data_IF_769205691916
#
_entry.id   IF_769205691916
#
_cell.length_a   1.000
_cell.length_b   1.000
_cell.length_c   1.000
_cell.angle_alpha   90.00
_cell.angle_beta   90.00
_cell.angle_gamma   90.00
#
_symmetry.space_group_name_H-M   'P 1'
#
loop_
_entity.id
_entity.type
_entity.pdbx_description
1 polymer ?
#
# COMPACT_ATOMS: atom_id res chain seq x y z
N UNK A 1 -31.00 -37.74 6.55
CA UNK A 1 -30.85 -38.63 7.39
C UNK A 1 -29.62 -39.44 7.57
N UNK A 2 -29.12 -40.02 7.26
CA UNK A 2 -28.10 -40.92 7.07
C UNK A 2 -27.06 -40.57 7.64
N UNK A 3 -26.60 -39.50 6.84
CA UNK A 3 -25.42 -38.96 6.72
C UNK A 3 -25.34 -37.32 7.90
N UNK A 4 -26.65 -36.69 7.98
CA UNK A 4 -27.16 -36.26 9.23
C UNK A 4 -26.72 -36.80 10.50
N UNK A 5 -27.25 -37.45 10.68
CA UNK A 5 -26.50 -39.07 11.81
C UNK A 5 -25.33 -39.49 12.44
N UNK A 6 -24.40 -39.63 10.92
CA UNK A 6 -22.72 -40.03 11.31
C UNK A 6 -22.40 -38.79 11.35
N UNK A 7 -22.88 -37.31 10.90
CA UNK A 7 -22.12 -36.28 11.22
C UNK A 7 -21.84 -35.76 12.38
N UNK A 8 -23.38 -36.30 12.99
CA UNK A 8 -23.70 -35.93 14.74
C UNK A 8 -22.64 -36.56 15.55
N UNK A 9 -22.37 -38.00 14.82
CA UNK A 9 -21.64 -39.15 15.70
C UNK A 9 -20.12 -38.59 16.11
N UNK A 10 -19.88 -37.82 14.98
CA UNK A 10 -18.38 -38.32 14.53
C UNK A 10 -18.21 -36.98 15.55
N UNK A 11 -18.88 -35.56 15.56
CA UNK A 11 -18.80 -34.73 16.08
C UNK A 11 -19.03 -34.91 17.63
N UNK A 12 -19.95 -35.83 18.08
CA UNK A 12 -20.43 -36.13 19.22
C UNK A 12 -19.09 -37.15 20.19
N UNK A 13 -18.33 -37.60 18.90
CA UNK A 13 -16.93 -38.32 19.18
C UNK A 13 -15.68 -37.38 19.20
N UNK A 14 -15.84 -36.78 18.30
CA UNK A 14 -14.87 -35.68 18.38
C UNK A 14 -14.97 -34.95 19.28
N UNK A 15 -15.57 -34.43 20.11
CA UNK A 15 -16.22 -33.80 21.53
C UNK A 15 -15.74 -34.10 22.92
N UNK A 16 -16.02 -35.37 22.95
CA UNK A 16 -15.91 -36.02 24.00
C UNK A 16 -13.87 -36.62 23.65
N UNK A 17 -13.70 -36.95 22.51
CA UNK A 17 -11.74 -36.87 22.75
C UNK A 17 -11.44 -35.96 22.98
N UNK A 18 -11.75 -34.53 22.71
CA UNK A 18 -11.43 -33.22 22.88
C UNK A 18 -11.59 -32.65 24.31
N UNK A 19 -12.69 -33.17 24.77
CA UNK A 19 -13.02 -32.55 25.90
C UNK A 19 -13.34 -33.73 27.02
N UNK A 20 -13.17 -34.67 26.70
CA UNK A 20 -13.42 -35.84 28.00
C UNK A 20 -12.22 -35.95 29.43
N UNK A 21 -11.58 -34.48 29.40
CA UNK A 21 -10.63 -34.43 30.43
C UNK A 21 -10.44 -32.81 30.57
N UNK A 22 -10.24 -32.72 32.04
CA UNK A 22 -10.63 -31.15 32.39
C UNK A 22 -9.70 -30.97 31.86
N UNK A 23 -8.16 -31.15 31.97
CA UNK A 23 -6.96 -30.33 31.47
C UNK A 23 -7.02 -30.28 30.07
N UNK A 24 -8.26 -30.96 29.08
CA UNK A 24 -7.99 -30.66 27.74
C UNK A 24 -8.81 -29.35 27.35
N UNK A 25 -10.32 -29.62 28.25
CA UNK A 25 -10.98 -28.70 28.13
C UNK A 25 -10.81 -26.93 28.46
N UNK A 26 -9.66 -26.62 29.60
CA UNK A 26 -9.32 -25.71 29.92
C UNK A 26 -8.07 -25.36 29.02
N UNK A 27 -7.07 -26.50 28.82
CA UNK A 27 -6.39 -25.81 27.35
C UNK A 27 -7.14 -25.53 26.53
N UNK A 28 -8.09 -25.42 26.14
CA UNK A 28 -8.94 -25.57 24.84
C UNK A 28 -9.47 -24.13 24.58
N UNK A 29 -10.37 -23.98 26.23
CA UNK A 29 -10.97 -22.88 26.26
C UNK A 29 -9.95 -21.59 26.33
N UNK A 30 -8.76 -21.72 26.88
CA UNK A 30 -7.60 -21.04 27.08
C UNK A 30 -6.84 -20.45 25.73
N UNK A 31 -6.86 -21.46 25.05
CA UNK A 31 -6.30 -21.75 23.52
C UNK A 31 -7.29 -20.41 22.39
N UNK A 32 -8.61 -21.27 22.67
CA UNK A 32 -9.66 -20.36 21.68
C UNK A 32 -9.78 -18.83 22.09
N UNK A 33 -10.10 -18.80 23.83
CA UNK A 33 -9.98 -17.20 24.18
C UNK A 33 -8.39 -16.44 23.92
N UNK A 34 -7.51 -16.78 23.20
CA UNK A 34 -6.45 -16.06 23.25
C UNK A 34 -6.75 -15.93 21.61
N UNK A 35 -6.46 -17.12 21.34
CA UNK A 35 -6.14 -16.80 19.58
C UNK A 35 -7.62 -16.65 18.64
N UNK A 36 -8.52 -16.27 19.11
CA UNK A 36 -9.89 -15.83 18.27
C UNK A 36 -9.98 -14.35 18.38
N UNK A 37 -9.68 -13.61 19.61
CA UNK A 37 -9.11 -12.05 19.74
C UNK A 37 -7.80 -11.49 18.71
N UNK A 38 -6.79 -12.47 18.91
CA UNK A 38 -5.71 -12.07 18.16
C UNK A 38 -6.00 -12.26 16.56
N UNK A 39 -6.99 -13.03 16.17
CA UNK A 39 -7.27 -13.10 15.07
C UNK A 39 -7.83 -12.20 14.19
N UNK A 40 -8.90 -12.03 15.00
CA UNK A 40 -10.12 -11.09 14.32
C UNK A 40 -8.89 -9.36 14.83
N UNK A 41 -8.70 -8.93 15.74
CA UNK A 41 -7.84 -8.05 15.76
C UNK A 41 -6.51 -7.88 14.48
N UNK A 42 -6.04 -9.07 14.63
CA UNK A 42 -5.41 -9.24 13.23
C UNK A 42 -6.09 -8.33 11.86
N UNK A 43 -7.14 -9.11 11.71
CA UNK A 43 -7.63 -9.15 10.50
C UNK A 43 -8.33 -7.88 10.26
N UNK A 44 -9.07 -7.04 11.35
CA UNK A 44 -9.11 -5.77 11.37
C UNK A 44 -7.77 -4.99 11.36
N UNK A 45 -6.92 -5.03 11.71
CA UNK A 45 -5.59 -4.08 11.82
C UNK A 45 -4.84 -4.21 10.48
N UNK A 46 -5.31 -5.13 9.88
CA UNK A 46 -4.70 -5.76 8.82
C UNK A 46 -5.52 -5.02 7.53
N UNK A 47 -6.74 -4.69 7.50
CA UNK A 47 -7.62 -3.78 6.61
C UNK A 47 -7.62 -2.56 6.85
N UNK A 48 -7.48 -2.05 7.93
CA UNK A 48 -7.51 -0.69 8.18
C UNK A 48 -5.90 -0.31 7.68
N UNK A 49 -5.27 -0.68 7.94
CA UNK A 49 -4.05 -0.42 7.96
C UNK A 49 -3.78 -0.28 6.56
N UNK A 50 -4.30 -0.95 5.25
CA UNK A 50 -4.43 -1.33 3.82
C UNK A 50 -5.31 -0.13 3.07
N UNK A 51 -6.01 -0.33 3.90
CA UNK A 51 -7.30 0.88 3.44
C UNK A 51 -6.67 2.55 3.73
N UNK A 52 -5.87 2.73 5.03
CA UNK A 52 -4.64 3.82 5.11
C UNK A 52 -4.00 4.33 4.31
N UNK A 53 -2.92 2.45 3.82
CA UNK A 53 -2.03 3.04 3.09
C UNK A 53 -2.49 2.95 1.41
N UNK A 54 -3.60 3.00 1.17
CA UNK A 54 -4.01 2.97 -0.24
C UNK A 54 -4.69 4.48 -0.51
N UNK A 55 -5.23 5.04 0.48
CA UNK A 55 -5.94 6.46 0.85
C UNK A 55 -4.26 7.55 0.72
N UNK A 56 -3.63 6.96 1.74
CA UNK A 56 -2.53 8.14 1.52
C UNK A 56 -1.88 7.97 0.02
N UNK A 57 -1.54 6.70 -0.40
CA UNK A 57 -0.89 6.80 -1.86
C UNK A 57 -1.36 7.56 -2.80
N UNK A 58 -3.14 7.00 -2.94
CA UNK A 58 -3.93 8.18 -3.44
C UNK A 58 -4.25 9.65 -3.45
N UNK A 59 -3.86 9.99 -2.19
CA UNK A 59 -3.42 11.58 -1.64
C UNK A 59 -1.99 12.22 -1.91
N UNK A 60 -0.87 10.64 -2.14
CA UNK A 60 0.16 11.82 -2.90
C UNK A 60 0.32 11.53 -4.14
N UNK A 61 -0.32 10.50 -4.96
CA UNK A 61 -0.05 10.47 -6.70
C UNK A 61 -1.42 11.66 -6.56
N UNK A 62 -2.06 12.15 -6.08
CA UNK A 62 -2.80 12.91 -6.90
C UNK A 62 -1.87 14.62 -6.61
N UNK A 63 -1.61 14.74 -5.44
CA UNK A 63 -0.70 16.11 -5.21
C UNK A 63 0.63 16.20 -5.72
N UNK A 64 1.73 14.94 -6.23
CA UNK A 64 2.50 14.89 -7.33
C UNK A 64 2.13 15.08 -8.71
N UNK A 65 1.65 14.58 -8.92
CA UNK A 65 0.77 14.99 -10.04
C UNK A 65 0.16 16.63 -10.66
N UNK A 66 -0.52 16.89 -9.50
CA UNK A 66 -0.92 18.55 -9.86
C UNK A 66 0.89 19.01 -9.37
N UNK A 67 1.51 18.60 -8.33
CA UNK A 67 2.73 19.62 -8.64
C UNK A 67 3.54 19.61 -10.12
N UNK A 68 3.79 18.79 -10.80
CA UNK A 68 4.09 18.17 -12.08
C UNK A 68 3.27 19.16 -13.02
N UNK A 69 1.70 19.03 -13.15
CA UNK A 69 1.01 20.02 -14.12
C UNK A 69 1.37 20.96 -13.85
N UNK A 70 1.46 21.81 -12.58
CA UNK A 70 1.86 23.19 -12.29
C UNK A 70 3.19 23.86 -12.68
N UNK A 71 4.14 22.99 -12.07
CA UNK A 71 5.63 23.04 -13.26
C UNK A 71 5.62 23.44 -14.75
N UNK A 72 5.26 22.50 -15.22
CA UNK A 72 4.38 22.56 -16.56
C UNK A 72 4.32 23.67 -16.97
N UNK A 73 2.83 24.44 -16.18
CA UNK A 73 2.31 25.56 -16.55
C UNK A 73 3.16 26.32 -16.36
N UNK A 74 3.89 26.54 -15.37
CA UNK A 74 4.73 27.59 -15.21
C UNK A 74 6.10 27.45 -16.03
N UNK A 75 6.89 26.70 -16.76
CA UNK A 75 7.10 26.81 -18.24
C UNK A 75 6.52 27.16 -19.08
N UNK A 76 5.63 26.53 -19.68
CA UNK A 76 4.94 27.67 -20.66
C UNK A 76 4.35 28.59 -20.08
N UNK A 77 3.78 29.12 -18.64
CA UNK A 77 3.72 30.74 -18.58
C UNK A 77 5.27 31.63 -19.04
N UNK A 78 6.12 31.06 -18.57
CA UNK A 78 7.30 31.61 -19.12
C UNK A 78 7.87 31.82 -20.45
N UNK A 79 7.74 30.66 -21.33
CA UNK A 79 7.62 30.63 -22.71
C UNK A 79 6.93 31.54 -23.21
N UNK A 80 5.81 31.82 -22.95
CA UNK A 80 4.46 33.07 -23.37
C UNK A 80 5.36 34.17 -22.68
N UNK A 81 5.70 34.73 -21.75
CA UNK A 81 6.31 35.86 -21.32
C UNK A 81 7.32 36.10 -22.28
N UNK A 82 8.05 35.47 -22.56
CA UNK A 82 9.33 35.43 -23.17
C UNK A 82 9.19 35.80 -24.80
N UNK A 83 7.89 35.21 -25.33
CA UNK A 83 7.21 35.27 -26.71
C UNK A 83 6.58 36.99 -26.55
N UNK A 84 6.03 37.09 -25.47
CA UNK A 84 5.61 38.62 -25.24
C UNK A 84 6.48 39.70 -25.36
N UNK A 85 7.64 39.18 -24.92
CA UNK A 85 8.84 40.49 -24.38
C UNK A 85 9.28 40.78 -26.13
N UNK A 86 9.72 39.48 -26.71
CA UNK A 86 10.24 39.32 -28.23
C UNK A 86 9.00 40.39 -28.97
N UNK A 87 7.62 40.10 -28.96
CA UNK A 87 6.54 40.45 -29.27
C UNK A 87 6.51 42.28 -29.19
N UNK A 88 7.06 42.60 -28.32
CA UNK A 88 7.14 44.13 -27.88
C UNK A 88 8.26 44.78 -28.01
N UNK A 89 9.10 44.45 -28.42
CA UNK A 89 10.82 44.80 -28.72
C UNK A 89 10.83 45.80 -30.73
N UNK A 90 11.18 46.48 -30.52
CA UNK A 90 11.36 47.65 -31.38
C UNK A 90 12.12 46.93 -32.66
N UNK A 91 13.42 46.05 -32.42
CA UNK A 91 14.04 45.74 -33.14
C UNK A 91 13.08 44.49 -33.79
N UNK A 92 12.54 43.55 -33.16
CA UNK A 92 11.98 42.75 -33.91
C UNK A 92 10.65 43.25 -34.90
N UNK A 93 9.96 44.66 -34.21
CA UNK A 93 9.31 45.10 -35.05
C UNK A 93 10.29 45.96 -36.74
N UNK A 94 11.17 46.52 -36.43
CA UNK A 94 11.87 46.45 -37.07
C UNK A 94 12.38 45.94 -38.37
N UNK A 95 12.76 44.87 -37.90
CA UNK A 95 13.14 43.51 -39.12
C UNK A 95 11.91 43.36 -39.67
N UNK A 96 10.49 42.83 -39.25
CA UNK A 96 9.61 42.27 -39.85
C UNK A 96 8.95 44.20 -40.58
N UNK A 97 9.08 45.13 -40.74
CA UNK A 97 8.53 46.12 -41.52
C UNK A 97 9.88 46.14 -42.21
N UNK A 98 10.95 46.05 -42.55
CA UNK A 98 12.00 46.76 -43.11
C UNK A 98 11.92 46.75 -44.46
N UNK A 99 11.83 47.62 -45.27
CA UNK A 99 11.61 47.24 -46.89
C UNK A 99 12.95 47.17 -47.79
N UNK A 100 13.58 47.73 -47.89
CA UNK A 100 14.73 48.08 -48.38
C UNK A 100 15.65 46.87 -48.15
N UNK A 101 16.53 46.48 -48.43
CA UNK A 101 17.67 45.01 -48.93
C UNK A 101 18.47 45.51 -47.38
N UNK A 102 19.01 46.85 -47.40
CA UNK A 102 19.95 47.49 -46.61
C UNK A 102 19.72 47.00 -45.36
N UNK A 103 18.27 47.93 -45.02
CA UNK A 103 17.65 47.86 -43.97
C UNK A 103 17.31 46.28 -42.99
N UNK A 104 16.82 45.87 -43.84
CA UNK A 104 16.89 44.31 -43.59
C UNK A 104 17.93 43.35 -43.30
N UNK A 105 19.23 43.72 -43.82
CA UNK A 105 20.48 43.73 -42.73
C UNK A 105 20.56 43.88 -41.75
N UNK A 106 20.42 45.55 -42.07
CA UNK A 106 20.78 46.22 -40.06
C UNK A 106 20.17 45.82 -39.47
N UNK A 107 18.89 45.19 -39.49
CA UNK A 107 17.90 45.07 -38.43
C UNK A 107 18.08 43.67 -38.04
N UNK A 108 18.84 42.75 -39.19
CA UNK A 108 18.72 41.17 -38.51
C UNK A 108 19.89 41.33 -38.04
N UNK A 109 21.45 42.05 -38.23
CA UNK A 109 22.25 42.13 -37.34
C UNK A 109 21.93 42.60 -35.63
N UNK A 110 21.22 43.63 -35.60
CA UNK A 110 20.55 44.14 -34.02
C UNK A 110 19.46 42.85 -33.56
N UNK A 111 18.90 42.81 -34.35
CA UNK A 111 18.16 41.75 -33.53
C UNK A 111 18.39 40.29 -33.59
N UNK A 112 19.89 39.85 -34.07
CA UNK A 112 20.45 38.67 -33.65
C UNK A 112 21.07 38.89 -32.67
N UNK A 113 21.58 40.12 -32.31
CA UNK A 113 22.49 40.23 -31.42
C UNK A 113 21.14 40.71 -29.18
N UNK A 114 19.80 40.88 -29.80
CA UNK A 114 19.45 40.90 -28.75
C UNK A 114 18.69 39.62 -28.59
N UNK A 115 17.98 38.73 -29.83
CA UNK A 115 17.69 37.58 -29.62
C UNK A 115 18.34 36.53 -28.97
N UNK A 116 20.44 36.50 -29.22
CA UNK A 116 20.66 35.76 -28.44
C UNK A 116 21.53 35.81 -27.02
N UNK A 117 21.18 37.50 -26.71
CA UNK A 117 21.30 37.90 -25.47
C UNK A 117 20.18 37.39 -24.38
N UNK A 118 18.87 37.25 -25.08
CA UNK A 118 17.75 36.93 -24.94
C UNK A 118 17.82 35.57 -23.92
N UNK A 119 18.04 34.64 -25.20
CA UNK A 119 18.30 33.19 -25.22
C UNK A 119 19.36 32.98 -24.11
N UNK A 120 20.50 33.25 -24.19
CA UNK A 120 21.00 32.79 -23.23
C UNK A 120 20.88 32.51 -21.83
N UNK A 121 19.93 33.32 -21.77
CA UNK A 121 19.22 33.79 -20.19
C UNK A 121 18.16 32.39 -19.93
N UNK A 122 17.67 31.81 -20.85
CA UNK A 122 16.34 31.04 -20.59
C UNK A 122 16.87 29.65 -21.06
N UNK A 123 16.33 29.06 -20.23
CA UNK A 123 16.83 27.46 -20.19
C UNK A 123 16.01 26.68 -20.78
N UNK A 124 14.78 27.21 -20.93
CA UNK A 124 13.81 26.34 -21.61
C UNK A 124 13.88 26.69 -23.26
N UNK A 125 14.29 27.46 -23.63
CA UNK A 125 14.44 27.98 -24.94
C UNK A 125 15.34 27.56 -25.74
N UNK A 126 15.40 26.96 -26.90
CA UNK A 126 16.33 26.39 -27.78
C UNK A 126 16.46 27.52 -28.91
N UNK A 127 15.36 27.68 -29.83
CA UNK A 127 15.45 28.83 -30.63
C UNK A 127 14.65 29.50 -30.67
N UNK A 128 14.98 30.63 -31.50
CA UNK A 128 13.67 31.90 -31.74
C UNK A 128 13.59 31.85 -33.21
N UNK A 129 12.48 31.90 -34.23
CA UNK A 129 12.13 32.11 -35.38
C UNK A 129 11.43 33.18 -35.63
N UNK A 130 11.85 34.48 -36.35
CA UNK A 130 10.39 35.47 -37.03
C UNK A 130 10.62 35.26 -38.11
N UNK A 131 9.20 35.68 -38.95
CA UNK A 131 9.17 34.99 -40.29
C UNK A 131 8.17 36.26 -40.72
N UNK A 132 8.63 37.15 -41.69
CA UNK A 132 7.93 37.99 -42.56
C UNK A 132 6.84 38.21 -43.42
N UNK A 133 6.72 38.45 -43.84
CA UNK A 133 5.13 38.33 -44.53
C UNK A 133 5.37 38.12 -45.94
N UNK A 134 7.02 38.69 -46.53
CA UNK A 134 7.37 38.56 -47.96
C UNK A 134 8.43 36.86 -47.73
N UNK A 135 7.95 36.35 -46.77
CA UNK A 135 8.75 34.89 -46.61
C UNK A 135 10.52 34.74 -46.10
N UNK A 136 10.63 35.76 -45.89
CA UNK A 136 12.19 35.69 -45.05
C UNK A 136 12.43 35.87 -43.66
N UNK A 137 13.11 35.30 -43.48
CA UNK A 137 12.88 34.47 -42.05
C UNK A 137 14.41 34.71 -41.50
N UNK A 138 14.29 35.33 -40.22
CA UNK A 138 15.19 35.36 -39.20
C UNK A 138 15.15 33.88 -38.50
N UNK A 139 16.27 33.18 -37.95
CA UNK A 139 16.37 32.34 -37.36
C UNK A 139 17.72 32.24 -36.39
N UNK A 140 17.59 32.50 -34.95
CA UNK A 140 18.53 31.70 -34.08
C UNK A 140 19.36 30.84 -34.04
N UNK A 141 18.90 29.71 -35.02
CA UNK A 141 19.43 28.31 -35.06
C UNK A 141 18.97 27.82 -36.82
N UNK A 142 20.54 26.80 -36.99
CA UNK A 142 19.81 26.59 -38.45
C UNK A 142 19.42 25.15 -38.71
N UNK A 143 19.37 24.55 -37.42
CA UNK A 143 18.79 23.34 -37.32
C UNK A 143 17.12 22.97 -37.76
N UNK A 144 16.47 24.78 -37.30
CA UNK A 144 14.84 24.69 -37.46
C UNK A 144 14.57 24.74 -38.98
N UNK A 145 13.26 24.34 -39.07
CA UNK A 145 12.40 24.12 -40.44
C UNK A 145 11.69 25.42 -41.04
N UNK A 146 11.24 26.41 -39.56
CA UNK A 146 10.31 27.25 -39.58
C UNK A 146 8.82 26.60 -39.57
N UNK A 147 7.98 28.33 -40.07
CA UNK A 147 6.83 27.84 -39.52
C UNK A 147 5.98 27.63 -41.03
N UNK A 148 5.44 26.46 -40.85
CA UNK A 148 4.89 26.28 -42.24
C UNK A 148 3.70 26.66 -43.41
N UNK A 149 3.15 27.00 -44.47
CA UNK A 149 1.78 27.89 -44.85
C UNK A 149 0.54 27.13 -44.26
N UNK A 150 0.30 26.20 -44.13
CA UNK A 150 -0.57 26.02 -43.29
C UNK A 150 -1.09 26.45 -41.46
N UNK A 151 0.14 26.54 -41.27
CA UNK A 151 0.33 26.69 -39.73
C UNK A 151 0.02 28.34 -39.57
N UNK A 152 0.55 29.44 -40.83
CA UNK A 152 -0.12 30.66 -40.87
C UNK A 152 -0.50 31.46 -40.93
N UNK A 153 -1.63 30.02 -42.07
CA UNK A 153 -3.12 30.68 -42.43
C UNK A 153 -4.00 30.14 -40.87
N UNK A 154 -3.63 29.11 -40.35
CA UNK A 154 -4.19 29.09 -39.05
C UNK A 154 -3.99 29.97 -37.40
N UNK A 155 -2.69 30.77 -37.82
CA UNK A 155 -2.42 31.73 -36.94
C UNK A 155 -3.28 32.85 -37.13
N UNK A 156 -3.04 33.53 -38.38
CA UNK A 156 -3.99 34.75 -38.78
C UNK A 156 -5.30 34.59 -38.42
N UNK A 157 -5.96 32.92 -38.66
CA UNK A 157 -7.54 33.25 -38.12
C UNK A 157 -7.52 33.13 -36.89
N UNK A 158 -6.76 32.91 -36.22
CA UNK A 158 -6.91 32.85 -33.96
C UNK A 158 -6.54 34.38 -33.82
N UNK A 159 -6.88 35.25 -34.85
CA UNK A 159 -6.63 36.51 -34.37
C UNK A 159 -5.47 36.68 -33.33
N UNK A 160 -4.02 36.23 -33.58
CA UNK A 160 -2.79 36.48 -32.83
C UNK A 160 -2.73 35.85 -31.49
N UNK A 161 -4.00 35.05 -31.13
CA UNK A 161 -3.69 34.21 -29.97
C UNK A 161 -2.38 32.90 -30.56
N UNK A 162 -1.92 32.48 -29.17
CA UNK A 162 -0.75 31.78 -29.80
C UNK A 162 -1.01 30.36 -29.91
N UNK A 163 -0.32 29.15 -31.00
CA UNK A 163 -0.07 27.70 -30.77
C UNK A 163 0.72 27.12 -30.42
N UNK A 164 0.37 26.12 -29.67
CA UNK A 164 1.57 25.03 -29.52
C UNK A 164 1.48 24.04 -30.73
N UNK A 165 2.79 23.66 -31.07
CA UNK A 165 2.90 23.05 -31.96
C UNK A 165 4.25 21.28 -30.77
N UNK A 166 3.70 20.60 -31.43
CA UNK A 166 4.26 19.14 -31.06
C UNK A 166 4.47 17.99 -32.11
N UNK A 167 4.47 18.83 -33.61
CA UNK A 167 4.68 17.68 -34.86
C UNK A 167 6.07 18.83 -35.70
N UNK A 168 6.69 19.31 -34.53
CA UNK A 168 8.15 19.76 -35.87
C UNK A 168 9.08 18.95 -35.72
N UNK A 169 9.47 19.05 -37.12
CA UNK A 169 10.81 18.44 -37.25
C UNK A 169 11.53 19.05 -37.30
N UNK A 170 13.00 18.43 -37.04
CA UNK A 170 14.43 18.99 -37.01
C UNK A 170 15.16 18.63 -38.42
N UNK A 171 15.91 19.52 -38.93
CA UNK A 171 16.64 18.80 -40.23
C UNK A 171 17.25 18.52 -39.54
N UNK A 172 17.67 16.74 -40.61
CA UNK A 172 18.68 15.92 -39.80
C UNK A 172 20.30 16.47 -40.59
N UNK A 173 20.83 17.35 -39.69
CA UNK A 173 22.44 17.70 -40.08
C UNK A 173 23.47 16.84 -39.42
N UNK A 174 23.39 15.23 -39.21
CA UNK A 174 24.12 14.41 -39.36
C UNK A 174 24.61 13.85 -38.34
N UNK A 175 24.65 13.06 -37.35
CA UNK A 175 24.80 12.20 -36.22
C UNK A 175 24.49 13.34 -35.13
N UNK A 176 23.76 14.32 -34.77
CA UNK A 176 23.01 15.11 -34.27
C UNK A 176 21.83 13.91 -33.97
N UNK A 177 21.16 13.51 -32.97
CA UNK A 177 20.02 12.62 -32.79
C UNK A 177 19.06 14.05 -33.15
N UNK A 178 18.17 13.65 -33.48
CA UNK A 178 16.98 14.21 -33.84
C UNK A 178 16.63 14.68 -32.01
N UNK A 179 17.04 16.02 -31.94
CA UNK A 179 16.36 16.69 -30.64
C UNK A 179 14.76 16.85 -31.02
N UNK A 180 13.85 16.16 -31.08
CA UNK A 180 12.69 16.53 -30.70
C UNK A 180 12.41 17.96 -30.37
N UNK A 181 11.59 18.96 -31.38
CA UNK A 181 11.19 20.24 -30.64
C UNK A 181 9.78 20.51 -30.63
N UNK A 182 9.48 20.81 -29.65
CA UNK A 182 8.23 21.46 -29.97
C UNK A 182 8.02 23.22 -30.10
N UNK A 183 6.74 23.80 -30.58
CA UNK A 183 6.78 24.91 -30.82
C UNK A 183 5.75 26.13 -30.16
N UNK A 184 6.31 26.95 -29.49
CA UNK A 184 5.51 28.03 -29.58
C UNK A 184 5.24 29.06 -30.64
N UNK A 185 4.26 29.26 -31.50
CA UNK A 185 4.25 29.89 -32.70
C UNK A 185 2.98 30.99 -32.14
N UNK A 186 3.13 32.40 -32.71
CA UNK A 186 2.15 32.99 -32.69
C UNK A 186 1.61 34.14 -34.21
N UNK A 187 1.52 34.40 -34.24
CA UNK A 187 1.37 35.63 -35.21
C UNK A 187 1.27 37.12 -34.34
N UNK A 188 2.36 37.91 -35.40
CA UNK A 188 2.51 39.21 -34.40
C UNK A 188 1.59 40.45 -35.19
N UNK A 189 1.15 41.55 -34.56
CA UNK A 189 0.80 42.54 -35.56
C UNK A 189 1.28 43.92 -34.59
N UNK A 190 1.43 44.53 -35.38
CA UNK A 190 1.63 46.12 -35.82
C UNK A 190 1.49 46.83 -34.05
N UNK A 191 2.04 46.78 -33.27
CA UNK A 191 1.82 47.44 -31.70
C UNK A 191 0.80 48.89 -32.33
N UNK A 192 1.16 49.71 -32.92
CA UNK A 192 0.93 50.82 -33.56
C UNK A 192 -0.82 50.56 -34.21
N UNK A 193 -0.51 49.40 -34.43
CA UNK A 193 -2.13 49.17 -35.54
C UNK A 193 -2.07 47.88 -35.12
N UNK A 194 -3.22 47.29 -34.24
CA UNK A 194 -3.05 45.57 -33.48
C UNK A 194 -3.94 45.09 -34.94
N UNK A 195 -4.62 45.67 -35.77
CA UNK A 195 -5.56 45.09 -36.60
C UNK A 195 -4.59 44.65 -37.97
N UNK A 196 -2.95 44.88 -38.08
CA UNK A 196 -2.39 44.87 -38.84
C UNK A 196 -1.42 43.63 -38.73
N UNK A 197 -1.29 42.49 -39.53
CA UNK A 197 -0.22 41.29 -38.93
C UNK A 197 1.17 41.78 -39.85
N UNK A 198 2.26 41.54 -38.68
CA UNK A 198 3.55 42.08 -39.97
C UNK A 198 4.36 40.62 -39.61
N UNK A 199 4.16 40.04 -39.22
CA UNK A 199 4.75 38.42 -39.44
C UNK A 199 4.31 37.63 -38.30
N UNK A 200 5.17 36.44 -38.09
CA UNK A 200 5.08 35.29 -37.48
C UNK A 200 6.43 34.90 -36.62
N UNK A 201 5.79 34.70 -34.95
CA UNK A 201 7.06 34.51 -34.67
C UNK A 201 7.05 32.84 -34.37
N UNK A 202 8.04 32.01 -33.74
CA UNK A 202 7.87 30.62 -33.07
C UNK A 202 8.96 30.19 -32.19
N UNK A 203 8.83 29.95 -31.14
CA UNK A 203 10.23 29.88 -30.48
C UNK A 203 9.43 28.49 -30.08
N UNK A 204 10.81 27.53 -30.23
CA UNK A 204 11.25 26.44 -29.92
C UNK A 204 12.00 25.91 -28.73
N UNK A 205 11.39 24.91 -28.21
CA UNK A 205 12.00 24.31 -26.81
C UNK A 205 11.94 22.73 -27.15
N UNK A 206 12.75 22.25 -26.13
CA UNK A 206 13.58 20.84 -26.53
C UNK A 206 12.06 19.70 -25.49
N UNK A 207 11.61 18.26 -26.16
CA UNK A 207 11.08 17.91 -25.56
C UNK A 207 11.71 17.21 -24.40
N UNK A 208 12.93 17.08 -24.39
CA UNK A 208 13.81 16.25 -23.38
C UNK A 208 13.86 17.06 -21.96
N UNK A 209 13.31 18.24 -22.04
CA UNK A 209 13.46 18.88 -20.88
C UNK A 209 12.26 18.75 -20.24
N UNK A 210 10.49 18.50 -20.86
CA UNK A 210 9.77 18.12 -20.23
C UNK A 210 10.36 16.52 -19.54
N UNK A 211 10.53 15.84 -20.55
CA UNK A 211 10.65 14.46 -20.37
C UNK A 211 11.86 14.01 -18.87
N UNK A 212 13.08 14.93 -18.97
CA UNK A 212 13.65 14.99 -17.61
C UNK A 212 12.91 15.48 -16.60
N UNK A 213 12.11 16.62 -16.59
CA UNK A 213 10.96 16.62 -15.40
C UNK A 213 10.28 15.51 -14.97
N UNK A 214 9.63 14.78 -16.29
CA UNK A 214 9.13 13.85 -15.56
C UNK A 214 9.54 12.59 -15.36
N UNK A 215 10.93 12.51 -15.56
CA UNK A 215 12.20 11.63 -14.61
C UNK A 215 12.46 11.93 -13.43
N UNK A 216 12.55 13.36 -13.02
CA UNK A 216 13.32 13.78 -11.97
C UNK A 216 12.47 13.29 -10.36
N UNK A 217 11.08 13.05 -10.91
CA UNK A 217 9.81 12.58 -10.17
C UNK A 217 9.78 11.79 -10.11
N UNK A 218 10.41 10.24 -10.90
CA UNK A 218 10.21 9.12 -11.03
C UNK A 218 10.45 8.32 -9.68
N UNK A 219 9.57 7.01 -9.57
CA UNK A 219 10.29 6.42 -8.44
C UNK A 219 10.26 4.80 -9.36
N UNK A 220 10.30 4.07 -8.95
CA UNK A 220 10.25 2.72 -9.35
C UNK A 220 9.44 1.95 -9.05
N UNK A 221 9.07 1.58 -10.78
CA UNK A 221 7.53 1.25 -11.03
C UNK A 221 6.47 2.34 -11.05
N UNK A 222 6.62 3.49 -11.10
CA UNK A 222 5.85 4.61 -12.03
C UNK A 222 6.18 4.87 -13.07
N UNK A 223 5.21 5.27 -13.55
CA UNK A 223 4.95 5.52 -14.80
C UNK A 223 4.68 7.00 -15.35
N UNK A 224 4.54 7.83 -15.66
CA UNK A 224 4.16 9.30 -16.12
C UNK A 224 4.21 9.55 -17.87
N UNK A 225 3.15 10.01 -18.14
CA UNK A 225 2.65 10.58 -19.31
C UNK A 225 2.29 12.07 -19.17
N UNK A 226 2.38 12.76 -20.73
CA UNK A 226 2.05 13.66 -20.89
C UNK A 226 1.13 13.65 -22.21
N UNK A 227 -0.09 13.87 -21.82
CA UNK A 227 -1.56 13.27 -22.62
C UNK A 227 -2.15 15.13 -23.42
N UNK A 228 -1.99 14.91 -24.74
CA UNK A 228 -2.83 16.11 -25.59
C UNK A 228 -3.64 15.40 -26.42
N UNK A 229 -4.62 15.90 -26.80
CA UNK A 229 -6.22 15.06 -27.47
C UNK A 229 -6.06 13.87 -27.63
N UNK A 230 -5.85 13.42 -26.56
CA UNK A 230 -5.71 11.87 -25.94
C UNK A 230 -4.81 11.06 -26.25
N UNK A 231 -3.89 11.24 -27.13
CA UNK A 231 -2.35 10.92 -27.00
C UNK A 231 -1.65 11.08 -25.99
N UNK A 232 -0.55 10.10 -25.89
CA UNK A 232 0.70 10.64 -25.50
C UNK A 232 1.19 10.95 -25.94
N UNK A 233 2.10 12.34 -25.71
CA UNK A 233 3.20 13.12 -26.41
C UNK A 233 4.59 13.04 -25.60
N UNK A 234 4.49 12.86 -24.48
CA UNK A 234 6.10 12.05 -23.78
C UNK A 234 4.90 11.20 -22.70
N UNK A 235 6.46 10.03 -22.26
CA UNK A 235 6.16 9.32 -21.84
C UNK A 235 7.78 8.65 -20.96
N UNK A 236 7.56 8.15 -19.89
CA UNK A 236 9.28 7.90 -18.96
C UNK A 236 9.16 6.85 -19.52
N UNK A 237 8.14 6.20 -20.31
CA UNK A 237 8.43 4.58 -21.28
C UNK A 237 8.53 5.06 -22.58
N UNK A 238 9.31 5.16 -23.62
CA UNK A 238 9.27 5.36 -24.96
C UNK A 238 8.63 4.44 -25.76
N UNK A 239 8.31 3.32 -25.60
CA UNK A 239 7.37 2.79 -26.27
C UNK A 239 5.81 2.73 -26.22
N UNK A 240 5.57 4.15 -25.05
CA UNK A 240 3.79 4.17 -25.16
C UNK A 240 4.10 5.41 -25.69
N UNK A 241 4.85 6.65 -26.23
CA UNK A 241 4.77 7.63 -26.65
C UNK A 241 4.20 7.43 -27.80
N UNK A 242 3.13 8.23 -28.31
CA UNK A 242 1.87 8.52 -29.87
C UNK A 242 1.22 7.67 -29.61
N UNK A 243 1.29 6.40 -28.81
CA UNK A 243 -0.05 5.87 -28.71
C UNK A 243 -1.30 6.52 -27.98
N UNK A 244 -2.81 6.16 -28.16
CA UNK A 244 -3.72 6.43 -27.47
C UNK A 244 -4.03 5.97 -26.16
N UNK A 245 -4.11 7.06 -25.27
CA UNK A 245 -3.94 7.06 -24.24
C UNK A 245 -5.00 5.55 -23.74
N UNK A 246 -5.69 5.49 -24.24
CA UNK A 246 -7.22 4.65 -23.87
C UNK A 246 -6.37 3.21 -24.71
N UNK A 247 -5.14 3.06 -24.96
CA UNK A 247 -4.49 1.75 -24.75
C UNK A 247 -3.77 1.30 -24.09
N UNK A 248 -3.32 1.69 -23.51
CA UNK A 248 -2.89 1.92 -22.33
C UNK A 248 -3.28 1.86 -21.00
N UNK A 249 -4.30 2.92 -20.66
CA UNK A 249 -5.07 3.13 -19.61
C UNK A 249 -6.44 2.84 -19.80
N UNK A 250 -7.26 1.78 -20.11
CA UNK A 250 -8.60 2.07 -20.67
C UNK A 250 -9.51 2.44 -19.12
N UNK A 251 -10.54 3.31 -19.51
CA UNK A 251 -11.01 3.89 -18.83
C UNK A 251 -11.01 4.92 -17.98
N UNK A 252 -9.65 5.44 -18.35
CA UNK A 252 -9.32 7.13 -18.29
C UNK A 252 -9.77 7.99 -18.02
N UNK A 253 -10.78 8.46 -17.63
CA UNK A 253 -11.19 10.21 -17.64
C UNK A 253 -10.26 11.10 -17.58
N UNK A 254 -10.42 12.00 -18.43
CA UNK A 254 -8.95 13.06 -18.75
C UNK A 254 -10.14 14.36 -18.35
N UNK A 255 -11.19 14.31 -18.04
CA UNK A 255 -12.21 15.36 -18.37
C UNK A 255 -12.85 16.46 -16.70
N UNK A 256 -11.59 16.46 -15.66
CA UNK A 256 -11.64 16.62 -14.35
C UNK A 256 -10.80 17.19 -14.44
N UNK A 257 -10.58 17.96 -14.04
CA UNK A 257 -8.71 19.32 -13.38
C UNK A 257 -8.42 18.32 -12.91
N UNK A 258 -8.88 17.54 -12.28
CA UNK A 258 -7.68 16.50 -10.65
C UNK A 258 -8.58 15.06 -11.08
N UNK A 259 -8.38 14.00 -11.20
CA UNK A 259 -8.80 12.51 -10.80
C UNK A 259 -7.90 11.81 -10.80
N UNK A 260 -8.38 10.94 -9.64
CA UNK A 260 -7.41 9.66 -9.36
C UNK A 260 -8.39 8.80 -9.31
N UNK A 261 -8.03 7.58 -9.91
CA UNK A 261 -8.89 6.17 -10.08
C UNK A 261 -7.87 4.78 -10.17
N UNK A 262 -8.75 4.12 -9.36
CA UNK A 262 -7.95 2.94 -9.17
C UNK A 262 -9.07 1.86 -10.74
N UNK A 263 -7.94 1.11 -11.72
CA UNK A 263 -8.48 0.12 -12.40
C UNK A 263 -7.09 -0.71 -12.73
N UNK A 264 -7.53 -2.07 -13.48
CA UNK A 264 -6.63 -2.93 -13.78
C UNK A 264 -5.73 -2.51 -15.34
N UNK A 265 -5.02 -2.82 -15.72
CA UNK A 265 -3.87 -2.67 -16.89
C UNK A 265 -3.39 -4.02 -16.93
N UNK A 266 -3.79 -4.99 -17.54
CA UNK A 266 -3.12 -6.11 -17.98
C UNK A 266 -2.87 -7.33 -16.67
N UNK A 267 -4.58 -7.10 -15.99
CA UNK A 267 -4.53 -7.60 -15.14
C UNK A 267 -4.33 -7.16 -13.74
N UNK A 268 -3.21 -6.30 -13.36
CA UNK A 268 -2.49 -5.85 -12.58
C UNK A 268 -3.22 -4.78 -12.09
N UNK A 269 -3.70 -4.65 -10.53
CA UNK A 269 -4.06 -3.53 -10.02
C UNK A 269 -3.21 -2.59 -9.99
N UNK A 270 -3.44 -1.20 -11.13
CA UNK A 270 -2.66 0.16 -10.81
C UNK A 270 -3.94 1.14 -9.97
N UNK A 271 -2.86 2.11 -9.86
CA UNK A 271 -3.57 3.43 -9.00
C UNK A 271 -3.19 4.73 -10.45
N UNK A 272 -4.37 5.39 -10.95
CA UNK A 272 -3.47 6.59 -11.94
C UNK A 272 -4.09 7.74 -10.91
N UNK A 273 -2.78 8.63 -11.81
CA UNK A 273 -3.91 9.97 -11.43
C UNK A 273 -3.76 11.08 -12.64
N UNK A 274 -4.51 11.59 -12.53
CA UNK A 274 -4.06 12.87 -13.49
C UNK A 274 -4.80 14.28 -12.87
N UNK A 275 -3.78 15.59 -13.68
CA UNK A 275 -4.14 16.91 -13.28
C UNK A 275 -3.51 17.45 -14.62
N UNK A 276 -4.79 18.83 -14.83
CA UNK A 276 -4.83 19.29 -15.90
C UNK A 276 -3.28 19.79 -16.06
N UNK A 277 -3.22 20.51 -17.23
CA UNK A 277 -2.04 21.91 -17.53
C UNK A 277 -3.42 22.91 -18.32
N UNK A 278 -3.70 23.66 -17.27
CA UNK A 278 -4.79 24.87 -18.05
C UNK A 278 -4.28 25.23 -19.40
N UNK A 279 -2.90 25.59 -19.70
CA UNK A 279 -2.28 25.60 -20.76
C UNK A 279 -1.16 25.44 -21.31
N UNK A 280 -0.87 24.12 -22.44
CA UNK A 280 -1.94 24.50 -23.38
C UNK A 280 -3.58 23.85 -23.29
N UNK A 281 -3.53 22.94 -22.31
CA UNK A 281 -4.62 22.04 -21.87
C UNK A 281 -4.56 20.29 -21.49
N UNK A 282 -2.74 20.11 -21.70
CA UNK A 282 -2.26 18.93 -21.50
C UNK A 282 -3.14 18.76 -20.44
N UNK A 283 -2.79 17.13 -20.02
CA UNK A 283 -3.17 16.07 -19.07
C UNK A 283 -1.39 15.65 -18.45
N UNK A 284 -1.32 15.75 -17.70
CA UNK A 284 -0.33 15.09 -16.45
C UNK A 284 -0.57 13.56 -16.09
N UNK A 285 -0.73 12.70 -16.54
CA UNK A 285 -1.22 11.24 -15.61
C UNK A 285 -0.36 10.36 -15.14
N UNK A 286 -0.18 10.35 -13.82
CA UNK A 286 0.76 9.02 -13.11
C UNK A 286 0.27 8.01 -12.85
N UNK A 287 0.95 6.73 -13.05
CA UNK A 287 0.42 5.31 -12.96
C UNK A 287 1.54 4.95 -12.20
N UNK A 288 0.36 4.30 -10.71
CA UNK A 288 1.43 2.92 -10.36
C UNK A 288 0.96 2.01 -9.88
N UNK A 289 2.15 0.71 -10.23
CA UNK A 289 1.71 -0.53 -9.37
C UNK A 289 1.05 -0.93 -8.15
N UNK A 290 -0.47 -1.23 -7.69
CA UNK A 290 -0.41 -1.22 -6.36
C UNK A 290 0.27 -2.95 -5.57
N UNK A 291 0.45 -3.08 -6.93
CA UNK A 291 1.75 -4.72 -6.44
C UNK A 291 2.84 -4.39 -5.60
N UNK A 292 3.42 -3.02 -5.75
CA UNK A 292 4.36 -2.69 -4.77
C UNK A 292 4.17 -1.67 -3.44
N UNK A 293 3.11 -1.01 -3.65
CA UNK A 293 2.60 -0.80 -2.14
C UNK A 293 2.35 -2.45 -1.45
N UNK A 294 1.82 -3.50 -2.17
CA UNK A 294 1.78 -4.71 -1.00
C UNK A 294 3.53 -5.08 -0.69
N UNK A 295 4.50 -4.71 -1.17
CA UNK A 295 5.79 -4.63 -0.52
C UNK A 295 5.54 -4.28 0.69
N UNK A 296 5.22 -2.70 0.86
CA UNK A 296 5.08 -1.86 2.58
C UNK A 296 4.63 -2.53 3.46
N UNK A 297 3.27 -3.11 3.29
CA UNK A 297 2.28 -4.19 3.64
C UNK A 297 3.20 -5.48 4.06
N UNK A 298 3.87 -6.03 3.52
CA UNK A 298 4.62 -7.23 3.85
C UNK A 298 5.32 -7.07 5.27
N UNK A 299 5.61 -6.10 5.81
CA UNK A 299 6.44 -5.96 7.03
C UNK A 299 4.99 -5.99 7.71
N UNK A 300 4.37 -5.31 7.55
CA UNK A 300 3.15 -5.24 8.93
C UNK A 300 2.61 -6.75 8.86
N UNK A 301 1.97 -7.79 7.52
CA UNK A 301 1.43 -8.97 7.64
C UNK A 301 2.97 -10.03 8.38
N UNK A 302 4.32 -9.94 8.28
CA UNK A 302 5.23 -10.48 8.78
C UNK A 302 4.98 -10.23 10.47
N UNK A 303 4.35 -8.70 10.81
CA UNK A 303 4.58 -8.56 12.11
C UNK A 303 3.23 -9.65 12.87
N UNK A 304 1.80 -9.49 11.85
CA UNK A 304 0.62 -10.30 12.17
C UNK A 304 1.24 -11.66 12.71
N UNK A 305 1.81 -12.16 11.75
CA UNK A 305 2.54 -13.68 11.99
C UNK A 305 3.15 -13.86 12.87
N UNK A 306 4.38 -13.41 13.19
CA UNK A 306 5.09 -13.22 14.32
C UNK A 306 3.98 -13.02 15.82
N UNK A 307 3.61 -12.36 15.91
CA UNK A 307 2.43 -12.03 17.11
C UNK A 307 1.98 -13.13 17.18
N UNK A 308 1.06 -13.38 16.23
CA UNK A 308 0.21 -14.67 16.50
C UNK A 308 0.97 -16.29 16.69
N UNK A 309 2.29 -16.25 15.77
CA UNK A 309 3.11 -17.68 16.65
C UNK A 309 3.53 -17.50 18.20
N UNK A 310 3.62 -15.94 18.20
CA UNK A 310 4.41 -15.52 19.62
C UNK A 310 2.73 -15.92 21.23
N UNK A 311 1.73 -15.69 20.32
CA UNK A 311 0.48 -15.54 21.28
C UNK A 311 0.29 -17.56 21.31
N UNK A 312 0.49 -18.30 20.28
CA UNK A 312 0.25 -19.58 20.61
C UNK A 312 1.86 -20.51 21.37
N UNK A 313 2.88 -20.05 21.45
CA UNK A 313 3.85 -20.41 21.99
C UNK A 313 3.28 -19.49 23.51
N UNK A 314 3.23 -18.57 23.76
CA UNK A 314 2.63 -18.28 25.38
C UNK A 314 1.47 -18.91 25.53
N UNK A 315 0.33 -19.39 24.89
CA UNK A 315 -0.68 -20.60 25.49
C UNK A 315 -0.47 -21.93 25.84
N UNK A 316 0.82 -22.87 24.77
CA UNK A 316 1.01 -23.78 25.35
C UNK A 316 2.19 -23.47 26.28
N UNK A 317 2.95 -22.46 26.72
CA UNK A 317 3.67 -22.71 28.06
C UNK A 317 2.82 -22.05 28.95
N UNK A 318 1.45 -21.40 29.26
CA UNK A 318 0.45 -21.40 30.10
C UNK A 318 -0.30 -22.39 30.68
N UNK A 319 -0.87 -22.95 29.22
CA UNK A 319 -1.33 -24.33 29.70
C UNK A 319 -0.42 -25.46 30.14
N UNK A 320 1.19 -25.50 29.60
CA UNK A 320 1.87 -26.38 30.44
C UNK A 320 2.17 -26.53 32.27
N UNK A 321 2.18 -24.92 32.14
CA UNK A 321 2.58 -24.65 33.63
C UNK A 321 1.01 -24.91 35.01
N UNK A 322 -0.17 -24.84 33.76
CA UNK A 322 -1.52 -24.73 34.66
C UNK A 322 -1.81 -26.27 34.87
N UNK A 323 -1.48 -27.53 33.57
CA UNK A 323 -1.54 -28.33 34.02
C UNK A 323 -0.92 -29.47 35.05
N UNK A 324 0.77 -28.50 35.53
CA UNK A 324 1.34 -29.31 35.82
C UNK A 324 1.42 -28.67 37.47
N UNK A 325 0.95 -27.70 37.80
CA UNK A 325 1.11 -27.19 39.14
C UNK A 325 -0.69 -26.89 39.76
N UNK A 326 -1.26 -26.81 38.69
CA UNK A 326 -3.35 -27.19 39.22
C UNK A 326 -3.51 -28.92 39.08
N UNK A 327 -3.60 -29.01 37.98
CA UNK A 327 -4.58 -30.07 37.30
C UNK A 327 -3.78 -31.70 37.91
N UNK A 328 -2.52 -31.83 37.73
CA UNK A 328 -1.67 -33.00 38.43
C UNK A 328 -1.90 -33.12 39.89
N UNK A 329 -2.00 -32.13 40.57
CA UNK A 329 -2.30 -32.23 42.03
C UNK A 329 -4.15 -32.73 42.45
N UNK A 330 -4.75 -32.00 41.46
CA UNK A 330 -6.33 -32.21 41.66
C UNK A 330 -6.68 -33.97 41.15
N UNK A 331 -5.61 -34.20 39.98
CA UNK A 331 -6.35 -35.91 39.89
C UNK A 331 -5.16 -37.00 40.44
N UNK A 332 -4.54 -36.45 41.09
CA UNK A 332 -3.50 -37.30 42.80
C UNK A 332 -4.67 -37.32 43.52
N UNK A 333 -5.40 -36.17 44.11
CA UNK A 333 -6.87 -36.30 44.98
C UNK A 333 -7.92 -37.37 44.86
N UNK A 334 -8.06 -37.12 43.26
CA UNK A 334 -9.61 -37.69 42.65
C UNK A 334 -8.69 -39.27 42.73
N UNK A 335 -7.71 -39.43 42.25
CA UNK A 335 -7.24 -40.80 42.67
C UNK A 335 -6.78 -41.36 44.26
N UNK A 336 -6.13 -40.65 44.67
CA UNK A 336 -6.39 -41.06 46.39
C UNK A 336 -7.69 -41.56 47.16
N UNK A 337 -8.68 -40.78 46.94
CA UNK A 337 -9.83 -40.73 47.00
C UNK A 337 -10.96 -41.59 46.78
N UNK A 338 -10.46 -42.40 45.36
CA UNK A 338 -10.59 -43.38 44.48
C UNK A 338 -10.73 -44.75 44.98
N UNK A 339 -9.25 -44.67 45.69
CA UNK A 339 -8.86 -45.80 46.14
C UNK A 339 -8.50 -45.87 47.79
N UNK A 340 -9.22 -45.07 48.19
CA UNK A 340 -8.79 -44.95 49.86
C UNK A 340 -9.35 -46.21 51.00
N UNK A 341 -10.40 -46.57 50.21
CA UNK A 341 -10.48 -48.27 50.71
C UNK A 341 -9.67 -49.39 51.05
N UNK A 342 -8.97 -49.81 49.45
CA UNK A 342 -8.28 -50.55 48.68
C UNK A 342 -6.96 -50.18 49.74
N UNK A 343 -6.45 -49.20 49.62
CA UNK A 343 -4.90 -48.65 50.98
C UNK A 343 -5.25 -48.82 52.03
N UNK A 344 -6.31 -49.53 52.68
CA UNK A 344 -6.44 -49.10 54.36
C UNK A 344 -6.51 -47.96 54.61
N UNK A 345 -6.62 -46.42 53.94
CA UNK A 345 -6.74 -45.26 54.26
C UNK A 345 -5.57 -44.71 54.66
N UNK A 346 -4.07 -45.44 54.53
CA UNK A 346 -2.99 -45.14 55.11
C UNK A 346 -2.07 -44.07 53.86
N UNK A 347 -3.00 -44.14 52.53
CA UNK A 347 -2.20 -42.82 51.56
C UNK A 347 -2.36 -41.78 52.32
N UNK A 348 -1.01 -41.29 52.05
CA UNK A 348 -0.85 -39.68 52.22
C UNK A 348 -0.56 -38.60 51.22
N UNK A 349 -1.54 -37.23 50.68
CA UNK A 349 -1.10 -36.86 50.03
C UNK A 349 -0.12 -35.36 50.10
N UNK A 350 1.15 -35.01 49.67
CA UNK A 350 2.25 -34.53 49.90
C UNK A 350 1.30 -32.80 49.81
N UNK A 351 1.70 -32.11 50.84
CA UNK A 351 1.39 -30.92 50.86
C UNK A 351 1.71 -29.63 49.70
N UNK A 352 1.23 -29.26 48.80
CA UNK A 352 1.70 -28.58 47.12
C UNK A 352 1.95 -27.07 47.69
N UNK A 353 2.72 -26.77 46.55
CA UNK A 353 3.13 -25.36 47.14
C UNK A 353 2.13 -24.32 46.76
N UNK A 354 0.96 -24.44 46.62
CA UNK A 354 -0.60 -23.71 46.67
C UNK A 354 -1.53 -23.68 47.89
N UNK A 355 -1.32 -22.68 48.60
CA UNK A 355 -2.13 -22.74 49.59
C UNK A 355 -3.38 -23.47 50.08
N UNK A 356 -4.33 -23.01 48.70
CA UNK A 356 -5.84 -23.99 48.43
C UNK A 356 -5.81 -25.36 48.33
N UNK A 357 -4.40 -26.01 47.62
CA UNK A 357 -4.46 -27.06 47.74
C UNK A 357 -3.88 -27.95 48.15
N UNK A 358 -2.82 -27.01 49.28
CA UNK A 358 -2.29 -27.71 50.64
C UNK A 358 -3.33 -28.00 51.58
N UNK A 359 -4.30 -26.98 51.67
CA UNK A 359 -5.37 -26.90 52.39
C UNK A 359 -6.38 -27.88 52.06
N UNK A 360 -6.61 -28.82 51.07
CA UNK A 360 -7.45 -29.38 50.45
C UNK A 360 -6.58 -30.60 50.84
N UNK A 361 -5.37 -31.01 50.95
CA UNK A 361 -4.43 -32.65 51.33
C UNK A 361 -4.41 -32.24 52.44
N UNK A 362 -4.58 -31.26 53.21
CA UNK A 362 -4.36 -31.30 54.69
C UNK A 362 -5.84 -32.04 55.18
N UNK A 363 -6.75 -31.58 54.59
CA UNK A 363 -8.07 -31.56 54.82
C UNK A 363 -8.34 -33.31 54.66
N UNK A 364 -8.16 -33.74 53.28
CA UNK A 364 -8.14 -35.14 53.17
C UNK A 364 -7.15 -35.93 53.59
N UNK A 365 -5.88 -35.36 54.34
CA UNK A 365 -4.87 -36.55 55.30
C UNK A 365 -5.94 -36.65 56.68
N UNK A 366 -6.34 -35.34 57.17
CA UNK A 366 -7.43 -35.41 58.44
C UNK A 366 -7.83 -36.93 58.18
N UNK A 367 -9.25 -36.42 57.42
CA UNK A 367 -10.18 -37.35 56.98
C UNK A 367 -9.98 -38.48 57.13
N UNK A 368 -8.39 -39.03 55.92
CA UNK A 368 -8.02 -40.29 56.08
C UNK A 368 -7.45 -41.01 57.06
N UNK A 369 -7.03 -40.06 57.94
CA UNK A 369 -6.66 -40.60 59.30
C UNK A 369 -7.91 -41.05 60.35
N UNK A 370 -8.70 -40.39 60.56
CA UNK A 370 -10.06 -40.70 61.13
C UNK A 370 -10.90 -41.71 61.36
N UNK A 371 -10.81 -41.51 59.36
CA UNK A 371 -11.66 -43.11 59.36
C UNK A 371 -11.18 -44.22 59.45
N UNK A 372 -8.89 -44.15 59.24
CA UNK A 372 -8.38 -45.55 59.45
C UNK A 372 -8.65 -45.80 61.51
N UNK A 373 -8.80 -45.18 62.01
CA UNK A 373 -9.00 -44.88 63.44
C UNK A 373 -10.10 -45.50 63.36
N UNK A 374 -10.96 -44.91 63.31
CA UNK A 374 -12.58 -45.93 63.08
C UNK A 374 -12.75 -47.47 62.54
N UNK A 375 -12.26 -47.50 61.92
CA UNK A 375 -12.23 -48.59 61.16
C UNK A 375 -11.14 -49.60 61.98
N UNK A 376 -10.33 -49.14 62.90
CA UNK A 376 -9.78 -49.98 63.62
C UNK A 376 -10.11 -49.91 65.21
N UNK A 377 -11.05 -49.25 65.47
CA UNK A 377 -11.84 -49.10 66.57
C UNK A 377 -13.17 -50.38 66.08
N UNK A 378 -13.63 -50.25 65.23
CA UNK A 378 -14.63 -51.12 64.91
C UNK A 378 -13.90 -52.96 64.64
N UNK A 379 -13.21 -52.94 64.05
CA UNK A 379 -12.16 -53.94 63.97
C UNK A 379 -12.13 -54.67 65.35
N UNK A 380 -11.03 -53.68 66.36
CA UNK A 380 -10.98 -54.31 67.68
C UNK A 380 -12.02 -54.75 68.32
N UNK A 381 -13.33 -53.91 68.49
CA UNK A 381 -14.48 -54.20 69.25
C UNK A 381 -15.22 -55.64 68.13
N UNK A 382 -15.32 -55.88 67.00
CA UNK A 382 -15.59 -56.70 66.60
C UNK A 382 -15.01 -58.11 67.22
N UNK A 383 -13.21 -58.03 67.29
CA UNK A 383 -12.39 -58.87 67.73
C UNK A 383 -12.57 -59.46 69.14
N UNK A 384 -13.37 -58.34 69.93
CA UNK A 384 -13.55 -58.53 71.40
C UNK A 384 -14.56 -58.95 71.94
N UNK A 385 -15.72 -58.50 70.75
CA UNK A 385 -16.97 -59.04 70.78
C UNK A 385 -17.00 -60.57 70.26
N UNK A 386 -16.41 -61.14 69.31
CA UNK A 386 -15.97 -62.56 68.80
C UNK A 386 -15.30 -63.17 69.86
N UNK A 387 -14.06 -62.39 71.27
CA UNK A 387 -13.47 -63.27 71.79
C UNK A 387 -14.76 -63.55 73.04
N UNK A 388 -15.48 -62.44 73.44
CA UNK A 388 -16.72 -63.08 74.23
C UNK A 388 -17.48 -64.12 73.91
N UNK A 389 -17.78 -63.67 72.77
CA UNK A 389 -18.56 -65.04 72.33
C UNK A 389 -18.04 -66.35 72.39
N UNK A 390 -16.68 -66.78 72.23
CA UNK A 390 -15.62 -67.68 71.99
C UNK A 390 -15.81 -68.09 73.72
N UNK A 391 -15.71 -67.41 74.26
CA UNK A 391 -15.45 -67.13 76.11
C UNK A 391 -17.14 -67.78 76.36
N UNK A 392 -18.07 -67.40 75.79
CA UNK A 392 -19.55 -67.83 76.56
C UNK A 392 -19.73 -69.45 76.11
N UNK A 393 -19.10 -69.52 74.99
CA UNK A 393 -19.17 -70.83 74.34
C UNK A 393 -18.41 -71.48 75.15
N UNK A 394 -17.19 -71.44 75.22
CA UNK A 394 -16.13 -72.09 76.01
C UNK A 394 -17.05 -72.22 77.27
N UNK A 395 -17.48 -71.71 78.69
CA UNK A 395 -18.15 -71.37 79.63
C UNK A 395 -19.35 -72.64 79.23
N UNK A 396 -20.01 -72.46 77.89
CA UNK A 396 -21.07 -73.33 77.86
C UNK A 396 -21.05 -74.93 77.61
N UNK A 397 -19.49 -75.02 77.44
CA UNK A 397 -18.99 -76.47 77.21
C UNK A 397 -18.78 -76.94 78.79
N UNK A 398 -19.15 -77.35 79.58
CA UNK A 398 -19.27 -77.97 80.89
C UNK A 398 -18.01 -78.63 81.12
N UNK A 399 -16.83 -78.47 81.69
CA UNK A 399 -15.52 -78.76 81.34
C UNK A 399 -16.14 -80.77 82.58
N UNK A 400 -16.94 -80.82 83.10
CA UNK A 400 -17.12 -82.27 83.31
C UNK A 400 -17.76 -82.80 82.49
N UNK A 401 -17.36 -82.74 81.23
CA UNK A 401 -18.28 -83.91 80.44
C UNK A 401 -17.20 -84.24 80.04
N UNK A 402 -15.76 -83.73 80.16
CA UNK A 402 -14.07 -84.28 79.11
C UNK A 402 -13.45 -85.36 80.03
N UNK A 403 -13.68 -85.42 81.62
CA UNK A 403 -13.50 -86.59 82.31
C UNK A 403 -14.46 -87.87 82.20
N UNK A 404 -14.71 -88.40 81.38
CA UNK A 404 -15.54 -89.56 81.81
C UNK A 404 -14.67 -91.01 80.28
#
# INVERSE_FOLDING_TARGET
MRQESQSEEMMKMLWKRMFGSLQKTIFAVILVLIIVPTAILGVISYRQYRKIITENVRVLNQSNTSQIASNIEGIMKNLQNSSLSFYQNEMVREYLLARDPDEVEQAWYSLNQYVLNQIAYEEYIYAVDFVRLDGRRYSSSSVTEGISGPVKELLMEKSGGPLFRTDIHVADYGDLRSDELYGYARCIHDINDIGIPIGFQQIYFKKQNLKRLLNDYRADGEAYYIVEDGRIIISTDPDQEGKAVSEILPNLKLDEEYSSQQMKVDGTPVMTACARVKYPGWYVVKQISLSQISGETAVVRQLLITSGILAVVLCALAGFFLSRFVIRPLKRLESSMKHIEEDHFKRKLPETGYEELSLLAKAFNRMSARLDELVNQVYLAKIREKDAQIRAMQAYINPHFLYR
#
